data_IF_245740143984
#
_entry.id   IF_245740143984
#
_cell.length_a   1.000
_cell.length_b   1.000
_cell.length_c   1.000
_cell.angle_alpha   90.00
_cell.angle_beta   90.00
_cell.angle_gamma   90.00
#
_symmetry.space_group_name_H-M   'P 1'
#
loop_
_entity.id
_entity.type
_entity.pdbx_description
1 polymer ?
#
# COMPACT_ATOMS: atom_id res chain seq x y z
N UNK A 1 3.34 -22.42 3.94
CA UNK A 1 4.04 -21.94 2.51
C UNK A 1 2.93 -21.94 1.39
N UNK A 2 3.00 -21.08 0.69
CA UNK A 2 2.35 -21.00 -1.14
C UNK A 2 3.04 -20.22 -1.84
N UNK A 3 2.58 -20.60 -3.39
CA UNK A 3 3.77 -20.16 -4.46
C UNK A 3 3.59 -18.60 -4.38
N UNK A 4 3.47 -17.58 -3.92
CA UNK A 4 3.48 -16.10 -3.72
C UNK A 4 4.36 -15.94 -2.17
N UNK A 5 5.45 -15.30 -2.52
CA UNK A 5 5.83 -15.14 -0.61
C UNK A 5 4.99 -14.09 -0.40
N UNK A 6 5.21 -13.77 1.34
CA UNK A 6 4.49 -13.14 1.68
C UNK A 6 4.39 -11.51 1.50
N UNK A 7 5.35 -10.88 0.79
CA UNK A 7 5.89 -9.42 0.62
C UNK A 7 4.67 -9.17 -0.67
N UNK A 8 4.76 -10.15 -1.70
CA UNK A 8 4.33 -10.25 -3.10
C UNK A 8 2.57 -10.28 -2.31
N UNK A 9 2.94 -11.01 -1.64
CA UNK A 9 0.82 -10.72 -1.15
C UNK A 9 -0.08 -9.66 -0.61
N UNK A 10 1.24 -8.94 0.49
CA UNK A 10 0.26 -7.61 0.92
C UNK A 10 0.41 -6.70 0.08
N UNK A 11 1.47 -6.74 -0.70
CA UNK A 11 1.69 -5.52 -1.88
C UNK A 11 0.33 -5.97 -2.90
N UNK A 12 -0.24 -7.15 -3.07
CA UNK A 12 -1.60 -7.50 -3.75
C UNK A 12 -2.57 -6.56 -2.93
N UNK A 13 -2.67 -6.95 -1.48
CA UNK A 13 -3.74 -6.49 -0.49
C UNK A 13 -3.69 -5.22 -0.52
N UNK A 14 -2.28 -4.57 -0.71
CA UNK A 14 -2.27 -2.81 -0.75
C UNK A 14 -3.49 -2.53 -1.74
N UNK A 15 -2.48 -2.55 -3.14
CA UNK A 15 -3.67 -2.08 -4.11
C UNK A 15 -5.03 -2.71 -4.38
N UNK A 16 -5.71 -3.66 -4.01
CA UNK A 16 -6.85 -4.04 -3.65
C UNK A 16 -7.22 -3.30 -3.06
N UNK A 17 -7.14 -3.19 -1.51
CA UNK A 17 -7.23 -2.23 -0.66
C UNK A 17 -7.46 -0.47 -1.15
N UNK A 18 -7.10 0.00 -2.27
CA UNK A 18 -6.30 1.10 -2.20
C UNK A 18 -7.74 1.30 -3.57
N UNK A 19 -7.76 0.33 -4.54
CA UNK A 19 -9.02 0.18 -5.11
C UNK A 19 -10.38 0.13 -4.84
N UNK A 20 -10.19 -0.57 -3.55
CA UNK A 20 -11.62 -0.77 -3.02
C UNK A 20 -12.05 0.49 -2.07
N UNK A 21 -11.23 1.46 -1.62
CA UNK A 21 -10.86 2.40 -0.77
C UNK A 21 -11.55 2.55 0.55
N UNK A 22 -10.95 1.40 1.39
CA UNK A 22 -10.80 0.52 2.61
C UNK A 22 -9.72 1.58 3.30
N UNK A 23 -9.51 2.49 3.70
CA UNK A 23 -8.56 3.04 4.22
C UNK A 23 -7.30 2.32 5.80
N UNK A 24 -8.44 1.85 6.74
CA UNK A 24 -8.24 0.90 7.56
C UNK A 24 -7.21 -0.62 6.64
N UNK A 25 -7.70 -0.87 5.80
CA UNK A 25 -6.97 -2.03 5.06
C UNK A 25 -5.88 -1.85 4.29
N UNK A 26 -5.88 -0.46 3.97
CA UNK A 26 -4.42 0.40 3.35
C UNK A 26 -3.57 0.42 4.24
N UNK A 27 -3.62 1.13 5.63
CA UNK A 27 -2.86 1.15 6.63
C UNK A 27 -2.62 -0.44 6.90
N UNK A 28 -3.47 -1.16 7.62
CA UNK A 28 -3.07 -2.66 7.50
C UNK A 28 -2.00 -3.39 6.84
N UNK A 29 -2.03 -3.09 5.44
CA UNK A 29 -1.15 -3.56 4.38
C UNK A 29 0.18 -3.04 4.23
N UNK A 30 0.48 -1.73 4.61
CA UNK A 30 1.36 -0.64 4.30
C UNK A 30 1.74 -1.58 5.66
N UNK A 31 1.91 -1.58 7.01
CA UNK A 31 2.79 -2.32 8.25
C UNK A 31 3.07 -3.28 7.87
N UNK A 32 2.05 -4.40 7.28
CA UNK A 32 2.68 -5.20 6.74
C UNK A 32 3.36 -5.53 5.52
N UNK A 33 3.36 -4.77 4.98
CA UNK A 33 4.56 -4.50 3.51
C UNK A 33 5.77 -4.09 4.60
N UNK A 34 5.75 -2.93 5.57
CA UNK A 34 6.86 -2.73 6.03
C UNK A 34 7.58 -3.58 6.95
N UNK A 35 7.18 -4.29 7.64
CA UNK A 35 7.22 -5.73 8.46
C UNK A 35 7.89 -6.82 7.17
N UNK A 36 7.19 -7.11 6.14
CA UNK A 36 8.18 -8.14 5.55
C UNK A 36 9.28 -7.61 4.76
N UNK A 37 9.31 -6.39 4.74
CA UNK A 37 10.88 -5.35 3.99
C UNK A 37 10.35 -5.10 3.12
N UNK A 38 8.96 -5.27 2.61
CA UNK A 38 8.87 -4.37 1.11
C UNK A 38 9.65 -2.62 1.47
N UNK A 39 10.39 -2.58 0.11
CA UNK A 39 10.77 -1.09 -0.12
C UNK A 39 10.04 -0.24 -0.50
N UNK A 40 10.05 1.33 -0.08
CA UNK A 40 9.51 2.26 -0.26
C UNK A 40 8.84 2.18 -1.74
N UNK A 41 9.80 2.03 -2.47
CA UNK A 41 9.76 2.20 -4.33
C UNK A 41 8.51 0.82 -4.25
N UNK A 42 8.75 -0.42 -4.22
CA UNK A 42 8.19 -0.88 -4.53
C UNK A 42 6.33 -0.79 -3.91
N UNK A 43 6.38 -0.43 -2.62
CA UNK A 43 5.10 0.11 -2.03
C UNK A 43 4.42 1.49 -3.19
N UNK A 44 5.41 2.64 -3.47
CA UNK A 44 4.93 3.16 -4.35
C UNK A 44 4.83 3.22 -6.05
N UNK A 45 5.43 2.05 -6.49
CA UNK A 45 4.93 1.14 -7.43
C UNK A 45 3.74 0.67 -7.46
N UNK A 46 3.35 0.21 -6.34
CA UNK A 46 1.90 -0.73 -5.85
C UNK A 46 0.93 0.95 -6.14
N UNK A 47 0.59 1.37 -4.95
CA UNK A 47 0.46 2.54 -5.24
C UNK A 47 -0.16 3.37 -6.40
N UNK A 48 0.78 3.65 -7.14
CA UNK A 48 0.41 4.28 -8.56
C UNK A 48 -0.85 3.22 -9.39
N UNK A 49 -0.13 1.69 -9.65
CA UNK A 49 -0.89 1.08 -10.31
C UNK A 49 -2.40 1.17 -9.41
N UNK A 50 -2.49 1.55 -8.50
CA UNK A 50 -4.60 0.99 -7.87
C UNK A 50 -4.19 2.76 -8.18
N UNK A 51 -3.77 3.98 -8.31
CA UNK A 51 -3.88 5.01 -9.21
C UNK A 51 -4.51 5.00 -9.77
N UNK A 52 -4.01 4.09 -11.19
CA UNK A 52 -3.99 4.21 -12.73
C UNK A 52 -5.61 3.45 -12.76
N UNK A 53 -5.54 2.24 -12.11
CA UNK A 53 -6.72 1.07 -11.83
C UNK A 53 -8.28 2.07 -11.13
N UNK A 54 -8.11 2.25 -10.20
CA UNK A 54 -9.04 3.44 -9.51
C UNK A 54 -9.33 4.92 -9.66
N UNK A 55 -8.36 5.07 -10.89
CA UNK A 55 -8.37 6.71 -10.76
C UNK A 55 -8.71 7.70 -9.50
N UNK A 56 -8.84 8.56 -10.52
CA UNK A 56 -8.85 10.08 -9.19
C UNK A 56 -9.49 9.82 -8.36
N UNK A 57 -10.84 9.28 -8.24
CA UNK A 57 -11.31 9.31 -6.57
C UNK A 57 -10.54 8.01 -5.75
N UNK A 58 -9.83 7.67 -5.67
CA UNK A 58 -8.30 7.27 -4.82
C UNK A 58 -7.62 8.25 -4.12
N UNK A 59 -7.42 8.99 -5.17
CA UNK A 59 -6.65 10.36 -4.36
C UNK A 59 -6.37 10.57 -3.21
N UNK A 60 -7.35 10.79 -2.30
CA UNK A 60 -7.26 11.02 -0.73
C UNK A 60 -7.07 9.66 -0.21
N UNK A 61 -7.21 8.71 -0.52
CA UNK A 61 -7.35 7.44 0.15
C UNK A 61 -5.56 6.95 -0.22
N UNK A 62 -4.88 7.64 -1.06
CA UNK A 62 -3.50 7.64 -1.84
C UNK A 62 -2.58 8.57 -0.82
N UNK A 63 -3.23 9.69 -0.60
CA UNK A 63 -2.29 10.88 0.28
C UNK A 63 -2.23 10.43 1.83
N UNK A 64 -3.54 9.66 2.27
CA UNK A 64 -3.67 9.12 3.42
C UNK A 64 -2.51 8.15 3.37
N UNK A 65 -2.47 7.04 2.32
CA UNK A 65 -1.22 5.97 2.54
C UNK A 65 0.03 6.52 2.91
N UNK A 66 0.44 7.26 1.70
CA UNK A 66 1.66 7.83 1.56
C UNK A 66 1.99 8.78 2.84
N UNK A 67 1.37 9.15 3.68
CA UNK A 67 1.35 10.13 4.74
C UNK A 67 1.21 9.28 5.90
N UNK A 68 0.93 8.21 5.99
CA UNK A 68 0.93 6.66 7.05
C UNK A 68 2.04 5.97 6.84
N UNK A 69 2.66 5.80 5.52
CA UNK A 69 3.97 5.57 5.28
C UNK A 69 4.93 6.15 5.37
N UNK A 70 5.12 7.69 5.43
CA UNK A 70 5.96 8.57 6.08
C UNK A 70 6.21 8.12 7.66
N UNK A 71 5.08 8.42 8.60
CA UNK A 71 5.11 8.42 9.94
C UNK A 71 5.31 6.86 10.34
N UNK A 72 5.58 5.57 9.48
CA UNK A 72 6.07 4.38 9.58
C UNK A 72 7.58 4.33 9.43
N UNK A 73 7.73 5.35 8.17
CA UNK A 73 9.19 5.10 8.38
C UNK A 73 9.77 6.32 9.21
N UNK A 74 9.75 6.92 9.67
CA UNK A 74 10.23 7.84 11.10
C UNK A 74 10.82 9.27 9.74
N UNK A 75 10.06 9.80 8.87
CA UNK A 75 10.34 11.03 8.08
C UNK A 75 9.45 11.77 8.52
N UNK A 76 8.92 12.90 8.96
CA UNK A 76 8.38 13.96 9.89
C UNK A 76 8.58 14.70 8.54
#
# INVERSE_FOLDING_TARGET
>A
CGALDVKSKELMGLVASLVLRCDDCVSYHISQCVQAGASRDEMMETMSIGLVVGGSIVIPHLRRAVAFLDEMEGKE
#
